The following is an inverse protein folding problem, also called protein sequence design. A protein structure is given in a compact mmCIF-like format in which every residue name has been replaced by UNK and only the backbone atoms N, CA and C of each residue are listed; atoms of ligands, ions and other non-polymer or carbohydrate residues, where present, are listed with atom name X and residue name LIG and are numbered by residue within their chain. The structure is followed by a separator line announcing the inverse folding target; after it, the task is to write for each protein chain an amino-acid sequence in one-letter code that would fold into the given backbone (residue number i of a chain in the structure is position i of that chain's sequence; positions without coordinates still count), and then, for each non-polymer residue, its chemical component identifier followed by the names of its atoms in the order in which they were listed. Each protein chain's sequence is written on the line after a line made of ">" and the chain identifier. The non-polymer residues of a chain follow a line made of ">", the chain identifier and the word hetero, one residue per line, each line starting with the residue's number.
data_IF_354214790515
#
_entry.id   IF_354214790515
#
_cell.length_a   1.000
_cell.length_b   1.000
_cell.length_c   1.000
_cell.angle_alpha   90.00
_cell.angle_beta   90.00
_cell.angle_gamma   90.00
#
_symmetry.space_group_name_H-M   'P 1'
#
loop_
_entity.id
_entity.type
_entity.pdbx_description
1 polymer ?
#
# COMPACT_ATOMS: atom_id res chain seq x y z
N UNK A 1 -37.73 -20.09 -23.61
CA UNK A 1 -37.07 -21.30 -23.32
C UNK A 1 -35.64 -21.38 -23.42
N UNK A 2 -35.24 -20.54 -23.14
CA UNK A 2 -32.86 -21.01 -23.13
C UNK A 2 -33.50 -22.67 -22.77
N UNK A 3 -32.61 -23.21 -23.50
CA UNK A 3 -31.81 -24.27 -23.41
C UNK A 3 -30.69 -24.04 -22.68
N UNK A 4 -30.74 -24.18 -21.16
CA UNK A 4 -29.57 -23.88 -20.60
C UNK A 4 -27.92 -24.98 -20.65
N UNK A 5 -27.18 -24.38 -21.46
CA UNK A 5 -25.89 -24.99 -21.86
C UNK A 5 -25.38 -25.54 -20.79
N UNK A 6 -25.05 -26.54 -20.46
CA UNK A 6 -24.95 -27.12 -19.27
C UNK A 6 -23.13 -26.58 -18.97
N UNK A 7 -22.73 -26.25 -17.37
CA UNK A 7 -21.59 -26.29 -17.23
C UNK A 7 -20.96 -27.32 -17.28
N UNK A 8 -19.42 -26.95 -17.82
CA UNK A 8 -18.04 -27.59 -17.80
C UNK A 8 -17.53 -28.21 -17.01
N UNK A 9 -17.88 -29.38 -16.37
CA UNK A 9 -16.83 -29.71 -15.67
C UNK A 9 -15.50 -28.88 -15.02
N UNK A 10 -14.86 -28.34 -13.79
CA UNK A 10 -14.05 -28.37 -13.46
C UNK A 10 -12.84 -28.86 -13.70
N UNK A 11 -13.01 -30.33 -13.46
CA UNK A 11 -11.81 -31.35 -13.68
C UNK A 11 -10.66 -31.13 -14.78
N UNK A 12 -11.08 -30.42 -15.87
CA UNK A 12 -9.59 -30.11 -17.15
C UNK A 12 -9.66 -28.79 -17.04
N UNK A 13 -9.36 -28.03 -16.06
CA UNK A 13 -8.66 -27.04 -15.88
C UNK A 13 -7.47 -26.60 -15.07
N UNK A 14 -5.95 -26.33 -15.65
CA UNK A 14 -5.05 -26.22 -15.45
C UNK A 14 -4.46 -25.00 -15.06
N UNK A 15 -3.14 -24.45 -13.68
CA UNK A 15 -2.75 -23.19 -13.90
C UNK A 15 -2.18 -23.16 -15.10
N UNK A 16 -2.48 -21.41 -15.90
CA UNK A 16 -2.25 -20.90 -16.94
C UNK A 16 -3.43 -21.05 -18.13
N UNK A 17 -4.65 -22.13 -17.86
CA UNK A 17 -5.53 -21.44 -18.88
C UNK A 17 -6.16 -20.05 -18.44
N UNK A 18 -6.97 -19.70 -19.67
CA UNK A 18 -7.91 -18.88 -19.88
C UNK A 18 -8.77 -19.32 -20.14
N UNK A 19 -9.89 -18.91 -19.08
CA UNK A 19 -11.52 -18.88 -19.24
C UNK A 19 -11.98 -17.21 -19.62
N UNK A 20 -13.71 -18.16 -19.85
CA UNK A 20 -14.30 -16.55 -20.08
C UNK A 20 -15.61 -16.92 -19.05
N UNK A 21 -15.85 -15.67 -18.38
CA UNK A 21 -16.93 -15.40 -17.47
C UNK A 21 -17.68 -15.23 -17.56
N UNK A 22 -19.26 -15.65 -17.36
CA UNK A 22 -20.40 -14.57 -17.50
C UNK A 22 -21.16 -14.45 -16.29
N UNK A 23 -21.16 -13.08 -15.85
CA UNK A 23 -21.78 -12.90 -14.08
C UNK A 23 -23.46 -12.92 -14.70
N UNK A 24 -24.29 -13.11 -13.06
CA UNK A 24 -25.25 -12.68 -13.46
C UNK A 24 -25.47 -11.20 -13.14
N UNK A 25 -25.17 -10.74 -14.37
CA UNK A 25 -24.89 -8.93 -13.96
C UNK A 25 -25.89 -9.01 -15.43
N UNK A 26 -26.87 -7.31 -15.73
CA UNK A 26 -27.63 -6.88 -16.49
C UNK A 26 -26.83 -7.00 -17.56
N UNK A 27 -25.36 -7.14 -17.98
CA UNK A 27 -24.77 -6.92 -18.81
C UNK A 27 -24.36 -8.17 -19.74
N UNK A 28 -24.12 -7.92 -21.00
CA UNK A 28 -23.73 -9.50 -21.42
C UNK A 28 -22.55 -9.52 -22.17
N UNK A 29 -21.30 -8.88 -21.51
CA UNK A 29 -19.89 -8.66 -21.16
C UNK A 29 -19.29 -10.32 -20.82
N UNK A 30 -18.48 -11.05 -21.20
CA UNK A 30 -17.60 -11.52 -20.61
C UNK A 30 -16.30 -11.46 -20.45
N UNK A 31 -16.23 -11.84 -18.78
CA UNK A 31 -14.54 -11.26 -18.60
C UNK A 31 -13.99 -12.60 -18.70
N UNK A 32 -12.75 -12.12 -19.52
CA UNK A 32 -11.50 -13.31 -19.22
C UNK A 32 -10.83 -13.22 -18.29
N UNK A 33 -10.27 -14.11 -17.51
CA UNK A 33 -9.69 -14.91 -16.38
C UNK A 33 -8.33 -15.48 -16.99
N UNK A 34 -7.22 -15.30 -16.85
CA UNK A 34 -6.21 -15.90 -16.31
C UNK A 34 -5.82 -16.78 -15.23
N UNK A 35 -5.81 -18.15 -14.99
CA UNK A 35 -5.98 -19.17 -13.61
C UNK A 35 -4.60 -18.96 -13.38
N UNK A 36 -4.32 -18.90 -12.14
CA UNK A 36 -2.93 -18.33 -11.22
C UNK A 36 -2.88 -19.79 -10.94
N UNK A 37 -3.48 -20.25 -9.66
CA UNK A 37 -3.55 -21.67 -8.79
C UNK A 37 -4.63 -22.20 -8.56
N UNK A 38 -4.72 -23.48 -8.33
CA UNK A 38 -5.79 -23.98 -7.69
C UNK A 38 -5.75 -23.98 -6.29
N UNK A 39 -6.96 -23.69 -6.01
CA UNK A 39 -7.44 -24.02 -4.28
C UNK A 39 -7.96 -24.83 -3.61
N UNK A 40 -8.96 -25.20 -4.28
CA UNK A 40 -10.36 -26.20 -4.01
C UNK A 40 -11.33 -26.26 -4.89
N UNK A 41 -12.03 -27.59 -5.07
CA UNK A 41 -12.89 -27.74 -6.48
C UNK A 41 -13.10 -26.93 -7.53
N UNK A 42 -14.32 -25.96 -7.23
CA UNK A 42 -14.20 -24.83 -7.97
C UNK A 42 -13.46 -23.29 -7.96
N UNK A 43 -13.13 -23.16 -6.50
CA UNK A 43 -12.11 -21.94 -6.60
C UNK A 43 -10.88 -22.17 -6.79
N UNK A 44 -10.29 -20.90 -7.93
CA UNK A 44 -9.33 -20.51 -7.98
C UNK A 44 -8.52 -19.39 -7.80
N UNK A 45 -6.88 -19.50 -7.12
CA UNK A 45 -6.71 -17.80 -7.83
C UNK A 45 -6.72 -17.31 -9.00
N UNK A 46 -7.25 -16.16 -9.42
CA UNK A 46 -7.41 -15.72 -10.71
C UNK A 46 -6.69 -14.24 -10.89
N UNK A 47 -6.33 -14.17 -12.07
CA UNK A 47 -5.66 -12.52 -12.66
C UNK A 47 -6.97 -11.98 -13.44
N UNK A 48 -7.29 -10.34 -13.88
CA UNK A 48 -8.20 -10.12 -14.23
C UNK A 48 -7.46 -8.88 -15.53
N UNK A 49 -8.21 -8.40 -16.45
CA UNK A 49 -7.86 -7.47 -17.19
C UNK A 49 -6.93 -6.29 -16.58
N UNK A 50 -7.67 -5.99 -14.91
CA UNK A 50 -6.75 -5.36 -14.39
C UNK A 50 -5.55 -4.89 -13.83
N UNK A 51 -5.19 -7.02 -13.68
CA UNK A 51 -4.23 -6.49 -12.84
C UNK A 51 -4.74 -7.09 -11.68
N UNK A 52 -5.71 -7.21 -11.17
CA UNK A 52 -6.16 -7.37 -9.55
C UNK A 52 -6.22 -9.06 -9.63
N UNK A 53 -5.77 -9.29 -8.97
CA UNK A 53 -5.56 -11.25 -8.27
C UNK A 53 -6.20 -11.30 -6.99
N UNK A 54 -7.33 -12.87 -7.01
CA UNK A 54 -8.29 -12.58 -6.24
C UNK A 54 -8.52 -14.05 -6.41
N UNK A 55 -9.95 -14.61 -5.41
CA UNK A 55 -9.96 -16.25 -5.13
C UNK A 55 -11.85 -16.09 -6.17
N UNK A 56 -11.94 -16.50 -6.94
CA UNK A 56 -12.90 -16.72 -8.00
C UNK A 56 -13.38 -18.29 -7.68
N UNK A 57 -14.71 -18.78 -7.42
CA UNK A 57 -15.62 -19.55 -7.11
C UNK A 57 -16.43 -19.85 -8.02
N UNK A 58 -15.75 -20.77 -9.72
CA UNK A 58 -16.42 -20.84 -11.11
C UNK A 58 -17.63 -21.01 -10.76
N UNK A 59 -18.28 -21.96 -9.60
CA UNK A 59 -19.74 -22.30 -9.42
C UNK A 59 -20.37 -21.38 -8.65
N UNK A 60 -19.84 -20.21 -8.20
CA UNK A 60 -20.33 -19.07 -7.33
C UNK A 60 -21.54 -19.04 -8.04
N UNK A 61 -22.97 -18.59 -6.99
CA UNK A 61 -23.92 -17.99 -7.58
C UNK A 61 -24.03 -16.91 -8.41
N UNK A 62 -23.66 -15.41 -8.85
CA UNK A 62 -23.53 -14.90 -9.60
C UNK A 62 -22.39 -14.97 -10.55
N UNK A 63 -22.00 -16.53 -10.78
CA UNK A 63 -21.59 -16.53 -12.19
C UNK A 63 -22.96 -17.57 -12.93
N UNK A 64 -23.60 -16.81 -14.12
CA UNK A 64 -24.10 -17.99 -14.97
C UNK A 64 -23.29 -18.89 -15.94
N UNK A 65 -22.42 -18.50 -16.15
CA UNK A 65 -21.68 -19.58 -17.30
C UNK A 65 -19.97 -19.09 -17.28
N UNK A 66 -18.84 -19.92 -17.66
CA UNK A 66 -17.94 -19.94 -17.93
C UNK A 66 -17.43 -20.99 -19.04
N UNK A 67 -16.12 -20.54 -20.17
CA UNK A 67 -15.62 -21.54 -20.88
C UNK A 67 -14.51 -21.17 -20.80
N UNK A 68 -13.92 -22.54 -21.66
CA UNK A 68 -12.15 -22.21 -21.61
C UNK A 68 -12.05 -21.18 -23.24
N UNK A 69 -10.96 -20.66 -22.68
CA UNK A 69 -10.87 -19.69 -23.78
C UNK A 69 -9.17 -19.59 -24.35
N UNK A 70 -8.80 -19.67 -25.68
CA UNK A 70 -7.42 -18.90 -26.34
C UNK A 70 -7.65 -17.43 -26.46
N UNK A 71 -6.95 -16.75 -25.58
CA UNK A 71 -6.98 -15.02 -26.28
C UNK A 71 -6.62 -15.01 -27.61
N UNK A 72 -5.41 -16.29 -28.24
CA UNK A 72 -4.72 -16.42 -29.73
C UNK A 72 -5.85 -17.16 -30.41
N UNK A 73 -6.87 -17.79 -30.02
CA UNK A 73 -7.69 -18.83 -30.72
C UNK A 73 -9.17 -17.47 -31.34
N UNK A 74 -9.85 -18.91 -31.68
CA UNK A 74 -11.32 -18.75 -32.17
C UNK A 74 -12.20 -18.22 -30.86
N UNK A 75 -13.06 -17.43 -30.76
CA UNK A 75 -13.84 -17.11 -29.62
C UNK A 75 -14.88 -18.49 -29.42
N UNK A 76 -15.19 -18.77 -28.58
CA UNK A 76 -15.91 -20.17 -28.18
C UNK A 76 -17.79 -19.76 -28.86
N UNK A 77 -18.03 -21.10 -29.70
CA UNK A 77 -19.28 -20.52 -29.96
C UNK A 77 -19.89 -19.93 -29.07
N UNK A 78 -21.05 -19.18 -29.57
CA UNK A 78 -22.36 -18.53 -28.79
C UNK A 78 -21.43 -17.42 -28.02
N UNK A 79 -20.50 -16.71 -28.04
CA UNK A 79 -20.17 -15.62 -27.19
C UNK A 79 -19.91 -15.16 -28.87
N UNK A 80 -20.30 -13.10 -28.86
CA UNK A 80 -20.12 -12.70 -29.64
C UNK A 80 -18.56 -12.17 -29.20
N UNK A 81 -17.40 -11.30 -30.11
CA UNK A 81 -16.58 -11.08 -29.79
C UNK A 81 -16.65 -9.94 -29.11
N UNK A 82 -17.22 -8.93 -29.90
CA UNK A 82 -17.28 -7.55 -29.42
C UNK A 82 -17.82 -7.67 -27.73
N UNK A 83 -18.68 -8.30 -27.08
CA UNK A 83 -18.93 -8.69 -25.71
C UNK A 83 -18.03 -9.30 -25.21
N UNK A 84 -16.70 -9.48 -25.33
CA UNK A 84 -15.35 -10.03 -24.37
C UNK A 84 -14.81 -9.01 -23.94
N UNK A 85 -14.27 -8.83 -22.55
CA UNK A 85 -13.59 -7.43 -22.17
C UNK A 85 -12.22 -8.62 -21.61
N UNK A 86 -11.24 -8.19 -22.73
CA UNK A 86 -9.83 -8.87 -22.83
C UNK A 86 -9.10 -8.33 -21.82
N UNK A 87 -7.81 -9.21 -21.85
CA UNK A 87 -6.81 -8.40 -20.99
C UNK A 87 -6.14 -7.15 -22.57
N UNK A 88 -5.95 -6.26 -21.96
CA UNK A 88 -5.22 -5.37 -22.77
C UNK A 88 -3.75 -5.91 -23.25
N UNK A 89 -2.75 -5.95 -22.30
CA UNK A 89 -1.62 -6.94 -22.80
C UNK A 89 -1.46 -7.55 -22.09
N UNK A 90 -1.58 -9.33 -22.96
CA UNK A 90 -1.31 -10.48 -22.16
C UNK A 90 0.35 -10.62 -21.19
N UNK A 91 0.45 -11.32 -20.46
CA UNK A 91 1.89 -11.15 -19.79
C UNK A 91 2.29 -12.23 -20.58
N UNK A 92 3.80 -11.79 -20.56
CA UNK A 92 4.87 -12.42 -20.83
C UNK A 92 5.32 -13.82 -20.00
N UNK A 93 6.19 -14.67 -20.97
CA UNK A 93 6.05 -15.68 -20.12
C UNK A 93 6.83 -15.52 -18.92
N UNK A 94 7.91 -14.44 -18.91
CA UNK A 94 8.66 -13.94 -17.86
C UNK A 94 7.52 -13.32 -16.47
N UNK A 95 6.58 -12.79 -16.69
CA UNK A 95 5.59 -11.93 -16.04
C UNK A 95 5.05 -13.27 -15.60
N UNK A 96 4.32 -14.47 -16.18
CA UNK A 96 3.52 -15.57 -15.84
C UNK A 96 4.32 -16.16 -14.95
N UNK A 97 5.74 -16.57 -15.45
CA UNK A 97 6.01 -17.40 -14.37
C UNK A 97 6.41 -16.35 -13.01
N UNK A 98 6.40 -15.22 -12.34
CA UNK A 98 6.26 -14.17 -11.41
C UNK A 98 4.66 -14.52 -10.71
N UNK A 99 3.68 -14.02 -11.83
CA UNK A 99 2.39 -14.95 -11.64
C UNK A 99 2.02 -16.01 -10.78
N UNK A 100 2.34 -17.02 -11.61
CA UNK A 100 1.93 -18.03 -10.81
C UNK A 100 2.79 -18.40 -9.40
N UNK A 101 4.09 -18.07 -9.38
CA UNK A 101 4.45 -17.99 -7.99
C UNK A 101 3.63 -16.92 -6.76
N UNK A 102 3.10 -16.43 -7.59
CA UNK A 102 2.10 -15.45 -6.61
C UNK A 102 1.02 -15.88 -6.16
N UNK A 103 0.17 -16.74 -7.54
CA UNK A 103 -0.67 -17.44 -7.39
C UNK A 103 -0.87 -18.86 -6.08
N UNK A 104 0.28 -19.34 -6.26
CA UNK A 104 0.84 -20.36 -5.66
C UNK A 104 0.67 -19.98 -4.06
N UNK A 105 1.67 -19.00 -3.50
CA UNK A 105 1.63 -18.13 -2.20
C UNK A 105 0.19 -17.62 -1.50
N UNK A 106 -0.67 -17.17 -2.38
CA UNK A 106 -2.23 -17.12 -2.27
C UNK A 106 -3.16 -18.07 -1.87
N UNK A 107 -3.12 -19.21 -3.32
CA UNK A 107 -3.25 -20.38 -2.92
C UNK A 107 -2.97 -21.20 -1.39
N UNK A 108 -1.74 -21.42 -1.07
CA UNK A 108 -1.15 -21.97 -0.36
C UNK A 108 -1.75 -21.40 1.39
N UNK A 109 -1.76 -19.75 1.05
CA UNK A 109 -2.39 -19.56 2.35
C UNK A 109 -3.85 -19.67 2.51
N UNK A 110 -4.77 -19.69 1.90
CA UNK A 110 -6.15 -20.31 1.20
C UNK A 110 -6.75 -21.60 2.04
N UNK A 111 -5.44 -22.18 1.12
CA UNK A 111 -5.56 -23.71 1.46
C UNK A 111 -5.85 -23.99 3.55
N UNK A 112 -5.09 -23.53 3.82
CA UNK A 112 -4.21 -23.61 5.01
C UNK A 112 -5.44 -23.10 6.37
N UNK A 113 -5.87 -22.02 5.62
CA UNK A 113 -7.34 -21.46 6.63
C UNK A 113 -8.25 -21.88 6.15
N UNK A 114 -8.53 -22.83 5.30
CA UNK A 114 -9.74 -23.80 4.95
C UNK A 114 -9.21 -25.36 5.67
N UNK A 115 -7.85 -25.35 6.39
CA UNK A 115 -7.35 -26.55 6.65
C UNK A 115 -7.62 -27.66 5.52
N UNK A 116 -6.64 -27.56 4.35
CA UNK A 116 -6.41 -28.40 3.51
C UNK A 116 -5.19 -28.45 3.17
N UNK A 117 -4.37 -29.51 2.73
CA UNK A 117 -3.29 -30.17 2.68
C UNK A 117 -2.53 -28.59 1.58
N UNK A 118 -1.12 -28.53 1.50
CA UNK A 118 -0.74 -27.98 0.87
C UNK A 118 -0.86 -28.14 -0.73
N UNK A 119 -0.76 -27.64 -1.89
CA UNK A 119 -1.10 -28.54 -3.06
C UNK A 119 -0.23 -29.09 -3.44
N UNK A 120 -0.56 -30.33 -3.82
CA UNK A 120 0.69 -31.23 -4.66
C UNK A 120 1.07 -31.24 -6.14
N UNK A 121 2.03 -30.63 -6.37
CA UNK A 121 2.73 -29.98 -7.11
C UNK A 121 2.94 -31.33 -8.34
N UNK A 122 1.22 -31.53 -9.02
CA UNK A 122 1.48 -32.53 -9.78
C UNK A 122 2.55 -32.32 -11.07
N UNK A 123 3.88 -32.55 -11.14
CA UNK A 123 4.63 -32.93 -12.37
C UNK A 123 5.66 -31.74 -12.44
N UNK A 124 6.70 -31.63 -11.44
CA UNK A 124 7.94 -31.99 -11.98
C UNK A 124 8.87 -33.29 -11.48
N UNK A 125 9.25 -34.10 -12.09
CA UNK A 125 9.75 -35.38 -11.91
C UNK A 125 10.89 -35.13 -11.16
N UNK A 126 11.04 -35.43 -9.70
CA UNK A 126 12.52 -35.43 -9.35
C UNK A 126 13.74 -36.08 -10.02
N UNK A 127 14.62 -35.28 -9.86
CA UNK A 127 15.90 -35.55 -11.05
C UNK A 127 16.33 -36.10 -9.71
N UNK A 128 16.36 -37.81 -10.47
CA UNK A 128 16.98 -38.93 -9.43
C UNK A 128 18.69 -38.56 -9.43
N UNK A 129 18.52 -38.24 -8.84
CA UNK A 129 20.23 -38.01 -8.36
C UNK A 129 20.65 -39.67 -8.09
N UNK A 130 21.44 -40.19 -9.16
CA UNK A 130 22.04 -41.49 -8.70
C UNK A 130 23.16 -41.19 -7.69
N UNK A 131 22.75 -42.52 -7.24
CA UNK A 131 23.21 -43.35 -6.25
C UNK A 131 24.78 -43.83 -6.72
N UNK A 132 26.10 -43.47 -5.81
CA UNK A 132 27.13 -44.49 -5.90
C UNK A 132 27.75 -44.91 -4.59
N UNK A 133 28.18 -45.94 -4.51
CA UNK A 133 27.89 -46.41 -3.41
C UNK A 133 29.03 -46.59 -2.27
N UNK A 134 28.98 -46.11 -1.28
CA UNK A 134 29.94 -46.68 -0.23
C UNK A 134 29.78 -47.75 1.18
N UNK A 135 29.89 -48.91 1.14
CA UNK A 135 29.90 -49.96 2.25
C UNK A 135 29.87 -49.43 3.37
N UNK A 136 29.83 -50.45 4.04
CA UNK A 136 29.15 -50.27 5.92
C UNK A 136 29.95 -51.22 6.96
N UNK A 137 30.47 -50.82 7.53
CA UNK A 137 30.51 -51.71 8.84
C UNK A 137 31.67 -51.31 10.00
N UNK A 138 31.96 -51.66 11.13
CA UNK A 138 32.09 -50.70 12.07
C UNK A 138 33.09 -51.10 13.03
N UNK A 139 33.52 -50.90 14.46
CA UNK A 139 34.00 -50.10 15.49
C UNK A 139 35.13 -50.60 16.49
N UNK A 140 35.79 -49.34 17.06
CA UNK A 140 36.85 -49.68 18.03
C UNK A 140 37.69 -48.40 18.80
N UNK A 141 37.51 -48.32 19.46
CA UNK A 141 37.36 -48.74 20.79
C UNK A 141 39.35 -47.95 21.81
N UNK A 142 38.98 -47.19 22.89
CA UNK A 142 40.00 -47.19 23.90
C UNK A 142 41.08 -46.06 23.48
N UNK A 143 41.68 -45.17 23.85
CA UNK A 143 42.70 -44.78 24.94
C UNK A 143 43.03 -43.73 25.04
N UNK A 144 43.52 -43.60 26.47
CA UNK A 144 43.56 -41.66 27.07
C UNK A 144 45.17 -41.96 26.17
N UNK A 145 45.61 -40.87 26.38
CA UNK A 145 47.26 -40.97 26.93
C UNK A 145 47.17 -39.06 27.59
N UNK A 146 47.48 -39.30 29.12
CA UNK A 146 47.92 -37.71 29.63
C UNK A 146 49.17 -37.30 29.20
N UNK A 147 49.42 -36.54 28.50
CA UNK A 147 51.20 -35.46 28.78
C UNK A 147 51.29 -34.08 29.34
N UNK A 148 51.49 -33.59 30.49
CA UNK A 148 51.57 -32.47 31.05
C UNK A 148 52.86 -32.05 30.17
N UNK A 149 53.09 -30.35 29.74
CA UNK A 149 54.29 -30.06 29.42
C UNK A 149 54.31 -28.75 29.15
N UNK A 150 54.37 -27.81 29.70
CA UNK A 150 54.11 -26.20 29.65
C UNK A 150 54.75 -25.44 28.31
N UNK A 151 53.91 -24.60 27.53
CA UNK A 151 54.76 -23.86 26.25
C UNK A 151 53.87 -22.93 26.17
N UNK A 152 53.68 -20.91 26.70
CA UNK A 152 53.23 -20.09 25.95
C UNK A 152 53.49 -19.57 25.23
N UNK A 153 52.26 -19.74 24.36
CA UNK A 153 52.45 -19.45 22.76
C UNK A 153 50.71 -19.22 22.02
N UNK A 154 50.45 -18.27 22.12
CA UNK A 154 49.87 -17.87 21.23
C UNK A 154 48.28 -18.42 21.16
N UNK A 155 47.17 -17.88 21.58
CA UNK A 155 45.88 -18.00 21.44
C UNK A 155 45.68 -17.05 20.81
N UNK A 156 46.47 -15.96 19.80
CA UNK A 156 46.08 -14.88 19.21
C UNK A 156 44.88 -15.25 17.88
N UNK A 157 44.59 -16.57 17.33
CA UNK A 157 44.04 -16.79 16.30
C UNK A 157 42.69 -17.18 16.52
N UNK A 158 41.99 -17.22 18.39
CA UNK A 158 41.27 -17.73 18.65
C UNK A 158 40.33 -16.08 19.14
N UNK A 159 41.08 -15.15 19.74
CA UNK A 159 40.18 -13.59 19.69
C UNK A 159 40.77 -12.75 18.34
N UNK A 160 41.19 -12.96 17.15
CA UNK A 160 41.20 -12.75 16.24
C UNK A 160 39.96 -12.71 15.29
N UNK A 161 39.53 -13.96 15.68
CA UNK A 161 38.12 -14.26 15.40
C UNK A 161 37.35 -13.99 15.61
N UNK A 162 37.31 -13.17 16.96
CA UNK A 162 35.73 -12.79 17.72
C UNK A 162 36.38 -10.96 17.32
N UNK A 163 37.12 -10.42 16.76
CA UNK A 163 37.60 -9.15 16.26
C UNK A 163 37.90 -9.28 15.00
N UNK A 164 37.56 -9.57 14.04
CA UNK A 164 36.95 -9.42 13.04
C UNK A 164 35.93 -9.13 12.68
N UNK A 165 35.10 -7.42 11.40
CA UNK A 165 34.16 -7.71 11.29
C UNK A 165 33.36 -8.54 10.49
N UNK A 166 33.06 -9.61 10.68
CA UNK A 166 32.22 -10.66 10.62
C UNK A 166 31.22 -9.94 10.29
N UNK A 167 30.60 -9.57 9.46
CA UNK A 167 29.17 -8.79 9.19
C UNK A 167 28.24 -10.46 9.47
N UNK A 168 27.63 -10.35 10.67
CA UNK A 168 26.26 -10.65 11.20
C UNK A 168 25.67 -11.07 9.85
N UNK A 169 26.02 -12.00 9.10
CA UNK A 169 24.59 -12.39 7.87
C UNK A 169 23.44 -12.27 8.44
N UNK A 170 23.03 -11.17 8.95
CA UNK A 170 21.59 -11.05 9.08
C UNK A 170 21.03 -11.55 8.12
N UNK A 171 20.27 -12.20 8.16
CA UNK A 171 18.88 -12.65 7.25
C UNK A 171 18.47 -12.22 7.01
N UNK A 172 18.90 -11.28 5.53
CA UNK A 172 18.20 -10.72 4.80
C UNK A 172 16.69 -10.75 4.35
N UNK A 173 16.44 -12.18 4.75
CA UNK A 173 15.05 -12.65 4.11
C UNK A 173 13.79 -11.79 5.74
N UNK A 174 14.28 -10.79 6.23
CA UNK A 174 13.13 -10.12 6.62
C UNK A 174 13.79 -8.68 6.69
N UNK A 175 13.92 -8.10 5.78
CA UNK A 175 13.95 -6.74 5.51
C UNK A 175 12.14 -5.73 5.87
N UNK A 176 11.91 -5.57 7.26
CA UNK A 176 10.65 -5.21 8.14
C UNK A 176 10.41 -4.37 6.67
N UNK A 177 9.71 -4.07 6.50
CA UNK A 177 8.47 -3.17 5.58
C UNK A 177 8.30 -1.64 6.44
N UNK A 178 8.77 -0.83 5.78
CA UNK A 178 9.45 0.71 6.83
C UNK A 178 7.37 1.38 6.93
N UNK A 179 6.72 0.70 6.43
CA UNK A 179 5.40 0.75 6.84
C UNK A 179 4.77 0.20 7.62
N UNK A 180 5.37 -0.18 8.40
CA UNK A 180 4.73 -1.53 9.33
C UNK A 180 5.71 -1.47 10.97
N UNK A 181 4.84 -0.92 11.96
CA UNK A 181 5.68 -1.27 13.39
C UNK A 181 5.29 -2.51 14.29
N UNK A 182 6.80 -2.47 14.95
CA UNK A 182 6.73 -3.66 15.57
C UNK A 182 5.18 -4.06 16.32
N UNK A 183 4.55 -5.47 16.28
CA UNK A 183 3.23 -5.91 16.95
C UNK A 183 3.56 -5.94 18.26
N UNK A 184 2.58 -4.83 19.35
CA UNK A 184 2.14 -4.82 20.20
C UNK A 184 1.02 -5.33 20.68
N UNK A 185 0.80 -6.16 21.99
CA UNK A 185 -0.38 -6.74 22.50
C UNK A 185 -0.78 -6.18 23.77
N UNK A 186 -2.00 -6.05 24.14
CA UNK A 186 -1.84 -5.74 25.87
C UNK A 186 -2.16 -6.95 26.42
N UNK A 187 -2.43 -6.74 27.61
CA UNK A 187 -2.64 -7.50 28.93
C UNK A 187 -3.59 -8.79 28.71
N UNK A 188 -4.64 -8.50 27.58
CA UNK A 188 -5.30 -9.33 27.53
C UNK A 188 -4.97 -10.53 26.28
N UNK A 189 -3.65 -10.00 25.53
CA UNK A 189 -2.89 -10.64 24.79
C UNK A 189 -3.82 -10.36 23.14
N UNK A 190 -4.78 -9.15 22.95
CA UNK A 190 -5.29 -8.46 21.96
C UNK A 190 -4.10 -7.49 21.33
N UNK A 191 -4.60 -7.44 20.04
CA UNK A 191 -3.41 -5.92 19.31
C UNK A 191 -3.18 -4.90 19.64
N UNK A 192 -3.17 -4.60 20.25
CA UNK A 192 -2.81 -2.51 20.52
C UNK A 192 -1.54 -2.36 20.78
N UNK A 193 -1.78 -1.17 20.39
CA UNK A 193 -0.61 0.18 20.86
C UNK A 193 -0.92 1.28 21.14
N UNK A 194 -0.31 1.55 22.18
CA UNK A 194 -1.00 3.36 22.56
C UNK A 194 -0.47 4.02 21.42
N UNK A 195 -1.59 5.00 21.42
CA UNK A 195 -1.00 6.43 20.15
C UNK A 195 0.08 7.00 20.66
N UNK A 196 0.78 7.56 21.83
CA UNK A 196 1.89 7.86 22.21
C UNK A 196 2.43 7.39 21.59
N UNK A 197 2.89 6.08 22.06
CA UNK A 197 4.01 4.94 21.95
C UNK A 197 4.35 4.56 20.27
N UNK A 198 2.70 4.31 19.29
CA UNK A 198 3.08 4.27 18.24
C UNK A 198 3.83 5.56 17.64
N UNK A 199 3.14 6.47 17.83
CA UNK A 199 3.62 7.80 17.26
C UNK A 199 5.26 8.23 17.89
N UNK A 200 5.92 7.98 18.89
CA UNK A 200 7.53 7.47 19.08
C UNK A 200 8.69 6.85 18.46
N UNK A 201 7.45 5.64 17.81
CA UNK A 201 8.09 4.71 17.16
C UNK A 201 8.25 4.94 15.49
N UNK A 202 7.14 5.55 14.92
CA UNK A 202 7.09 5.98 13.90
C UNK A 202 8.57 6.51 13.47
N UNK A 203 8.72 6.42 11.86
CA UNK A 203 10.07 6.43 11.47
C UNK A 203 10.32 6.87 10.23
N UNK A 204 10.01 8.56 9.83
CA UNK A 204 10.01 8.87 8.55
C UNK A 204 11.94 8.21 7.36
N UNK A 205 10.85 7.21 6.67
CA UNK A 205 12.05 6.71 5.45
C UNK A 205 12.23 7.63 4.11
N UNK A 206 13.11 7.61 3.40
CA UNK A 206 12.84 7.92 2.23
C UNK A 206 12.38 7.19 1.57
N UNK A 207 11.75 7.27 0.44
CA UNK A 207 11.19 6.75 -0.75
C UNK A 207 11.04 7.36 -2.05
N UNK A 208 12.18 6.73 -2.89
CA UNK A 208 12.11 7.78 -4.31
C UNK A 208 10.92 7.49 -5.26
N UNK A 209 10.04 7.14 -5.19
CA UNK A 209 8.75 6.69 -5.83
C UNK A 209 7.68 7.15 -5.18
N UNK A 210 8.04 8.17 -4.08
CA UNK A 210 6.46 9.00 -3.16
C UNK A 210 5.81 9.47 -3.87
N UNK A 211 4.14 9.17 -4.26
CA UNK A 211 3.49 9.89 -4.85
C UNK A 211 2.79 10.69 -5.00
N UNK A 212 2.72 11.51 -3.66
CA UNK A 212 2.49 12.47 -3.02
C UNK A 212 3.48 13.98 -3.20
N UNK A 213 2.92 14.96 -4.15
CA UNK A 213 4.30 16.15 -4.03
C UNK A 213 3.87 16.67 -3.08
N UNK A 214 5.03 17.66 -2.38
CA UNK A 214 5.11 18.42 -1.71
C UNK A 214 5.72 18.19 -0.04
N UNK A 215 6.00 18.50 1.12
CA UNK A 215 6.66 17.98 2.33
C UNK A 215 5.64 17.07 2.86
N UNK A 216 6.50 15.69 3.72
CA UNK A 216 5.19 14.66 4.33
C UNK A 216 5.08 15.34 5.39
N UNK A 217 3.90 15.57 5.86
CA UNK A 217 3.28 15.59 7.13
C UNK A 217 2.41 14.86 7.88
N UNK A 218 2.60 13.41 7.68
CA UNK A 218 1.80 12.73 8.35
C UNK A 218 2.55 12.60 9.76
N UNK A 219 3.89 12.60 10.50
CA UNK A 219 4.50 12.47 11.25
C UNK A 219 4.17 13.67 11.93
N UNK A 220 4.36 14.55 11.12
CA UNK A 220 4.09 16.03 12.33
C UNK A 220 2.87 15.82 12.70
N UNK A 221 1.63 15.83 11.94
CA UNK A 221 0.51 16.09 12.70
C UNK A 221 -0.01 15.37 13.66
N UNK A 222 0.47 13.55 13.77
CA UNK A 222 0.17 12.74 14.95
C UNK A 222 0.80 13.34 16.04
N UNK A 223 2.86 13.92 15.70
CA UNK A 223 3.28 14.49 17.20
C UNK A 223 2.65 15.89 17.27
N UNK A 224 2.09 16.48 16.95
CA UNK A 224 1.56 17.59 17.37
C UNK A 224 -0.33 17.30 18.23
N UNK A 225 -0.92 16.52 17.40
CA UNK A 225 -2.18 15.64 17.98
C UNK A 225 -1.35 14.97 19.46
N UNK A 226 -0.40 14.47 19.64
CA UNK A 226 0.63 13.91 20.94
C UNK A 226 0.46 15.42 21.44
N UNK A 227 0.85 16.30 21.58
CA UNK A 227 1.37 17.68 21.97
C UNK A 227 0.44 18.09 22.81
N UNK A 228 -0.87 18.08 22.14
CA UNK A 228 -2.22 19.24 22.62
C UNK A 228 -2.89 18.26 23.35
N UNK A 229 -3.32 16.82 22.43
CA UNK A 229 -4.54 16.10 23.12
C UNK A 229 -4.10 14.63 23.57
N UNK A 230 -2.72 14.64 23.22
CA UNK A 230 -3.12 13.07 23.68
C UNK A 230 -3.03 11.69 22.46
N UNK A 231 -4.06 12.19 22.00
CA UNK A 231 -4.71 10.99 20.80
C UNK A 231 -5.28 12.16 19.54
N UNK A 232 -5.43 11.25 18.21
CA UNK A 232 -6.14 12.07 17.41
C UNK A 232 -7.20 12.28 17.76
N UNK A 233 -8.17 11.39 18.11
CA UNK A 233 -9.28 11.25 18.85
C UNK A 233 -10.08 12.47 19.86
N UNK A 234 -8.61 12.71 20.97
CA UNK A 234 -9.04 12.97 21.66
C UNK A 234 -8.67 15.02 21.15
N UNK A 235 -7.83 15.60 20.02
CA UNK A 235 -7.32 16.03 19.24
C UNK A 235 -8.64 16.48 18.11
N UNK A 236 -9.76 15.85 18.05
CA UNK A 236 -10.70 15.67 17.37
C UNK A 236 -11.93 16.56 18.01
N UNK A 237 -11.80 16.23 19.16
CA UNK A 237 -12.96 16.88 20.41
C UNK A 237 -12.38 18.31 20.63
N UNK A 238 -11.30 18.43 21.05
CA UNK A 238 -10.46 19.77 21.44
C UNK A 238 -10.98 20.93 20.28
N UNK A 239 -10.70 20.17 19.22
CA UNK A 239 -10.81 21.04 17.56
C UNK A 239 -12.23 21.39 17.46
N UNK A 240 -13.19 20.40 17.57
CA UNK A 240 -14.39 20.80 17.51
C UNK A 240 -15.12 21.67 18.66
N UNK A 241 -14.26 21.69 19.91
CA UNK A 241 -15.21 22.28 21.02
C UNK A 241 -14.53 23.89 20.52
N UNK A 242 -13.29 24.15 19.87
CA UNK A 242 -12.45 25.49 20.04
C UNK A 242 -13.41 25.84 18.67
N UNK A 243 -13.88 25.08 17.78
CA UNK A 243 -14.86 25.78 16.61
C UNK A 243 -15.92 25.72 16.96
N UNK A 244 -16.42 25.82 18.35
CA UNK A 244 -18.42 25.89 18.51
C UNK A 244 -18.89 24.70 17.49
N UNK A 245 -18.59 24.01 16.88
CA UNK A 245 -18.96 22.83 16.20
C UNK A 245 -19.68 21.80 16.79
N UNK A 246 -21.10 21.16 16.13
CA UNK A 246 -21.46 20.27 16.80
C UNK A 246 -21.51 19.29 16.48
N UNK A 247 -21.97 18.04 16.66
CA UNK A 247 -21.40 17.17 16.37
C UNK A 247 -21.68 15.88 14.64
N UNK A 248 -22.80 16.62 14.71
CA UNK A 248 -23.65 16.75 13.02
C UNK A 248 -23.20 17.68 11.91
N UNK A 249 -22.39 18.63 12.47
CA UNK A 249 -21.64 19.52 11.48
C UNK A 249 -20.76 18.67 10.67
N UNK A 250 -20.87 18.77 9.38
CA UNK A 250 -20.28 18.22 8.34
C UNK A 250 -18.79 18.31 8.59
N UNK A 251 -18.34 19.69 9.02
CA UNK A 251 -16.83 19.61 9.02
C UNK A 251 -16.38 18.97 9.91
N UNK A 252 -17.17 18.83 11.20
CA UNK A 252 -17.20 17.63 12.21
C UNK A 252 -16.79 16.55 12.18
N UNK A 253 -18.06 15.62 11.82
CA UNK A 253 -18.10 14.64 11.06
C UNK A 253 -17.08 13.78 10.11
N UNK A 254 -16.78 14.87 8.85
CA UNK A 254 -15.50 14.51 8.10
C UNK A 254 -14.38 14.60 9.27
N UNK A 255 -13.93 15.53 9.96
CA UNK A 255 -12.66 15.63 10.54
C UNK A 255 -12.95 14.16 12.25
N UNK A 256 -13.76 13.96 12.33
CA UNK A 256 -14.08 12.76 13.03
C UNK A 256 -13.55 11.67 12.56
N UNK A 257 -14.14 11.40 10.97
CA UNK A 257 -13.86 9.77 10.41
C UNK A 257 -12.49 10.05 10.36
N UNK A 258 -11.79 10.91 9.52
CA UNK A 258 -9.83 11.04 9.27
C UNK A 258 -9.59 10.51 10.93
N UNK A 259 -10.04 11.01 11.56
CA UNK A 259 -9.24 10.81 13.29
C UNK A 259 -9.08 9.78 13.71
N UNK A 260 -10.57 9.12 13.20
CA UNK A 260 -10.83 7.50 13.78
C UNK A 260 -9.58 6.99 12.85
N UNK A 261 -9.81 7.23 11.65
CA UNK A 261 -8.85 6.10 10.93
C UNK A 261 -7.32 6.65 10.81
N UNK A 262 -6.98 7.65 11.72
CA UNK A 262 -5.14 8.02 11.96
C UNK A 262 -5.01 7.23 13.05
N UNK A 263 -6.15 7.28 14.13
CA UNK A 263 -5.67 6.46 15.59
C UNK A 263 -6.05 4.91 15.68
N UNK A 264 -6.69 4.58 14.41
CA UNK A 264 -6.61 3.00 14.15
C UNK A 264 -5.30 2.32 13.30
N UNK A 265 -4.99 3.12 12.70
CA UNK A 265 -3.45 2.79 11.68
C UNK A 265 -2.52 2.95 12.89
N UNK A 266 -2.61 3.24 13.60
CA UNK A 266 -1.21 3.60 14.75
C UNK A 266 -1.67 2.45 16.01
N UNK A 267 -3.27 2.43 16.05
CA UNK A 267 -3.46 1.43 17.42
C UNK A 267 -3.83 -0.10 17.55
N UNK A 268 -4.02 -0.19 16.45
CA UNK A 268 -4.91 -1.22 16.11
C UNK A 268 -4.00 -2.14 14.86
N UNK A 269 -3.99 -1.56 13.73
CA UNK A 269 -3.02 -1.92 12.54
C UNK A 269 -1.65 -2.20 12.50
N UNK A 270 -0.91 -0.72 13.64
CA UNK A 270 0.65 -1.11 14.29
C UNK A 270 1.09 -0.47 12.95
N UNK A 271 0.55 0.36 12.37
CA UNK A 271 1.11 0.65 10.86
C UNK A 271 2.13 2.01 11.14
N UNK A 272 3.34 2.36 10.74
CA UNK A 272 3.87 3.19 10.11
C UNK A 272 3.77 4.38 9.36
N UNK A 273 2.82 5.41 9.77
CA UNK A 273 1.98 6.32 9.12
C UNK A 273 2.63 7.29 8.52
N UNK A 274 3.97 7.38 8.82
CA UNK A 274 5.04 8.72 8.24
C UNK A 274 5.38 7.95 7.08
N UNK A 275 5.28 6.66 6.78
CA UNK A 275 5.49 6.11 5.44
C UNK A 275 4.51 5.37 4.98
N UNK A 276 3.25 5.87 4.92
CA UNK A 276 2.17 5.38 4.37
C UNK A 276 1.61 6.90 3.67
N UNK A 277 1.60 6.80 1.97
CA UNK A 277 0.98 7.49 1.55
C UNK A 277 -0.82 7.69 1.53
N UNK A 278 -1.49 7.08 1.82
CA UNK A 278 -2.84 6.69 2.91
C UNK A 278 -2.69 7.82 3.58
N UNK A 279 -1.78 7.64 4.44
CA UNK A 279 -1.63 7.98 5.99
C UNK A 279 -1.64 9.91 5.73
N UNK A 280 -0.56 10.20 4.21
CA UNK A 280 -0.17 11.54 4.24
C UNK A 280 -1.36 12.12 3.92
N UNK A 281 -2.45 11.51 2.94
CA UNK A 281 -3.44 12.29 2.53
C UNK A 281 -4.80 12.32 3.47
N UNK A 282 -4.87 11.68 4.31
CA UNK A 282 -5.37 11.59 5.53
C UNK A 282 -5.17 12.93 5.95
N UNK A 283 -3.59 13.07 6.85
CA UNK A 283 -2.92 14.05 7.10
C UNK A 283 -3.42 15.51 6.30
N UNK A 284 -3.27 15.59 5.44
CA UNK A 284 -3.59 16.62 4.59
C UNK A 284 -5.20 16.93 4.17
N UNK A 285 -6.15 15.95 4.28
CA UNK A 285 -7.44 16.09 4.59
C UNK A 285 -7.18 16.63 6.07
N UNK A 286 -7.21 16.33 6.82
CA UNK A 286 -7.16 16.72 8.55
C UNK A 286 -6.87 18.27 8.33
N UNK A 287 -5.36 18.59 7.76
CA UNK A 287 -4.74 20.06 7.96
C UNK A 287 -5.71 21.08 7.03
N UNK A 288 -6.36 20.59 5.93
CA UNK A 288 -7.15 21.26 4.71
C UNK A 288 -8.58 21.51 5.47
N UNK A 289 -8.98 20.67 6.06
CA UNK A 289 -10.28 21.25 7.35
C UNK A 289 -9.96 21.94 8.67
N UNK A 290 -9.22 21.62 9.21
CA UNK A 290 -8.22 22.98 9.84
C UNK A 290 -8.30 24.18 9.72
N UNK A 291 -7.33 24.51 8.46
CA UNK A 291 -6.89 25.67 7.66
C UNK A 291 -8.21 26.13 7.40
N UNK A 292 -9.13 25.44 6.77
CA UNK A 292 -10.14 26.01 5.77
C UNK A 292 -11.51 26.99 7.39
N UNK A 293 -11.21 26.29 8.57
CA UNK A 293 -12.12 26.69 9.43
C UNK A 293 -11.15 27.88 10.73
N UNK A 294 -9.96 27.97 10.51
CA UNK A 294 -9.10 28.59 10.95
C UNK A 294 -9.13 29.99 12.12
N UNK A 295 -10.08 30.42 11.33
CA UNK A 295 -10.85 31.74 11.63
C UNK A 295 -11.61 31.73 12.98
N UNK A 296 -12.07 30.22 12.74
CA UNK A 296 -13.34 30.42 13.98
C UNK A 296 -11.94 29.85 15.70
N UNK A 297 -10.68 29.43 15.50
CA UNK A 297 -10.21 29.10 15.98
C UNK A 297 -9.13 30.64 16.94
N UNK A 298 -9.33 31.67 16.14
CA UNK A 298 -9.12 33.17 16.13
C UNK A 298 -9.97 33.49 17.11
N UNK A 299 -11.27 33.68 16.82
CA UNK A 299 -12.15 34.45 17.39
C UNK A 299 -12.65 34.22 18.89
N UNK A 300 -11.83 33.56 19.82
CA UNK A 300 -11.39 32.75 20.90
C UNK A 300 -10.53 33.85 22.11
N UNK A 301 -9.53 34.15 20.78
CA UNK A 301 -7.92 34.81 21.99
C UNK A 301 -8.29 36.21 21.69
N UNK A 302 -8.15 37.28 22.82
CA UNK A 302 -7.44 38.15 23.06
C UNK A 302 -5.94 37.86 23.16
N UNK A 303 -5.45 37.21 22.91
CA UNK A 303 -3.99 36.92 22.96
C UNK A 303 -3.09 37.47 22.26
N UNK A 304 -3.50 38.41 21.49
CA UNK A 304 -1.89 39.49 21.02
C UNK A 304 -1.37 39.90 21.59
N UNK A 305 -1.04 40.40 22.41
CA UNK A 305 0.29 40.93 23.46
C UNK A 305 1.01 40.00 24.29
N UNK A 306 -0.22 39.35 24.81
CA UNK A 306 0.20 38.36 26.24
C UNK A 306 0.91 36.95 25.61
N UNK A 307 0.64 36.23 24.46
CA UNK A 307 1.34 35.33 24.15
C UNK A 307 2.76 36.06 23.52
N UNK A 308 2.88 36.90 22.74
CA UNK A 308 4.52 37.47 22.13
C UNK A 308 5.26 37.55 23.85
N UNK A 309 4.47 38.34 24.42
CA UNK A 309 5.02 38.40 25.93
C UNK A 309 5.82 37.46 26.75
N UNK A 310 4.90 36.02 26.61
CA UNK A 310 5.47 34.63 26.65
C UNK A 310 6.28 33.99 25.95
N UNK A 311 6.46 34.59 25.08
CA UNK A 311 7.73 33.67 24.31
C UNK A 311 6.96 32.55 23.53
N UNK A 312 5.41 32.43 24.17
CA UNK A 312 5.02 31.60 22.60
C UNK A 312 4.94 32.06 21.27
N UNK A 313 5.91 31.10 20.65
CA UNK A 313 6.69 31.80 19.28
C UNK A 313 4.78 31.77 18.33
N UNK A 314 4.86 32.87 17.90
CA UNK A 314 4.05 33.28 16.89
C UNK A 314 2.24 32.34 16.95
N UNK A 315 1.54 32.69 17.88
CA UNK A 315 0.06 32.34 18.26
C UNK A 315 0.10 31.04 17.49
N UNK A 316 0.62 29.93 18.20
CA UNK A 316 0.77 28.41 19.02
C UNK A 316 -0.70 28.24 18.69
N UNK A 317 -1.58 27.82 17.25
CA UNK A 317 -2.70 28.14 17.25
C UNK A 317 -3.39 26.68 18.05
N UNK A 318 -3.63 26.73 18.96
CA UNK A 318 -3.79 25.84 20.35
C UNK A 318 -5.15 25.15 19.53
N UNK A 319 -4.88 23.86 19.19
CA UNK A 319 -6.12 22.93 18.78
C UNK A 319 -5.82 22.80 17.09
N UNK A 320 -4.55 23.39 16.29
CA UNK A 320 -4.69 22.91 14.89
C UNK A 320 -3.08 22.46 14.85
N UNK A 321 -3.46 21.49 13.83
CA UNK A 321 -2.12 20.48 13.53
C UNK A 321 -1.52 20.68 11.64
N UNK A 322 -1.84 22.04 11.52
CA UNK A 322 -1.11 22.00 9.99
C UNK A 322 0.02 22.82 10.08
N UNK A 323 1.02 21.99 9.40
CA UNK A 323 2.35 21.79 9.16
C UNK A 323 2.48 23.40 8.42
N UNK A 324 3.86 24.06 9.28
CA UNK A 324 4.07 24.79 8.47
C UNK A 324 4.72 24.86 7.36
N UNK A 325 5.59 23.79 7.32
CA UNK A 325 6.22 23.33 5.39
C UNK A 325 5.47 23.20 4.72
N UNK A 326 4.44 22.87 4.95
CA UNK A 326 2.85 22.42 3.71
C UNK A 326 2.45 24.12 3.86
N UNK A 327 1.91 24.88 4.82
CA UNK A 327 1.82 25.93 4.19
C UNK A 327 2.54 26.91 3.72
N UNK A 328 3.80 26.73 3.87
CA UNK A 328 5.04 27.29 3.03
C UNK A 328 5.14 26.95 1.50
N UNK A 329 5.11 25.50 1.45
CA UNK A 329 5.23 24.97 0.07
C UNK A 329 3.82 25.22 -0.63
N UNK A 330 2.41 25.37 -0.14
CA UNK A 330 1.25 25.81 -0.94
C UNK A 330 0.99 27.02 -1.17
N UNK A 331 1.91 27.80 -0.65
CA UNK A 331 1.90 29.20 -0.54
C UNK A 331 3.19 29.63 -1.62
N UNK A 332 4.12 28.60 -2.25
CA UNK A 332 4.91 28.74 -2.85
C UNK A 332 4.19 28.69 -4.59
N UNK A 333 3.05 26.94 -3.87
CA UNK A 333 3.01 26.86 -5.56
C UNK A 333 1.39 27.38 -6.23
N UNK A 334 1.13 28.21 -5.23
CA UNK A 334 0.07 29.32 -5.78
C UNK A 334 0.63 30.73 -6.15
N UNK A 335 1.67 30.96 -5.59
CA UNK A 335 2.39 32.21 -6.42
C UNK A 335 3.16 31.54 -7.85
N UNK A 336 3.50 30.12 -8.02
CA UNK A 336 3.81 30.02 -9.03
C UNK A 336 3.04 30.10 -10.62
N UNK A 337 1.75 29.14 -9.95
CA UNK A 337 -0.13 29.22 -10.90
C UNK A 337 -0.20 30.76 -11.17
N UNK A 338 -0.13 31.83 -9.99
CA UNK A 338 -0.66 32.89 -10.43
C UNK A 338 0.28 33.74 -11.24
N UNK A 339 1.55 33.36 -11.24
CA UNK A 339 2.49 33.75 -12.15
C UNK A 339 2.41 33.38 -13.55
N UNK A 340 2.05 32.11 -13.56
CA UNK A 340 1.25 31.39 -15.35
C UNK A 340 0.35 31.90 -15.86
N UNK A 341 -0.88 31.89 -14.77
CA UNK A 341 -2.05 32.98 -15.06
C UNK A 341 -1.75 34.70 -15.46
N UNK A 342 -0.83 35.06 -15.00
CA UNK A 342 -0.33 36.52 -15.63
C UNK A 342 -0.04 36.18 -16.40
N UNK A 343 1.26 35.16 -17.35
CA UNK A 343 1.75 35.45 -18.15
C UNK A 343 0.70 34.90 -19.57
N UNK A 344 -0.22 33.91 -19.04
CA UNK A 344 -1.23 33.46 -20.19
C UNK A 344 -2.13 34.46 -20.80
N UNK A 345 -2.42 35.43 -19.45
CA UNK A 345 -3.16 36.25 -19.80
C UNK A 345 -2.14 37.46 -20.48
N UNK A 346 -1.30 38.16 -20.31
CA UNK A 346 -0.23 38.59 -21.19
C UNK A 346 -0.31 38.22 -22.21
N UNK A 347 -0.06 36.82 -22.84
CA UNK A 347 0.03 36.35 -24.11
C UNK A 347 -1.36 36.20 -25.04
N UNK A 348 -2.54 36.51 -24.18
CA UNK A 348 -3.95 36.48 -25.17
C UNK A 348 -4.33 38.08 -25.13
N UNK A 349 -3.62 38.97 -24.06
CA UNK A 349 -3.76 40.51 -24.81
C UNK A 349 -2.73 40.90 -26.01
N UNK A 350 -1.54 40.44 -26.16
CA UNK A 350 -1.19 40.63 -27.10
C UNK A 350 -1.13 39.83 -28.34
N UNK A 351 -1.83 38.98 -28.73
CA UNK A 351 -2.09 38.33 -29.59
C UNK A 351 -3.42 38.70 -30.05
N UNK A 352 -4.54 39.15 -29.63
CA UNK A 352 -5.70 40.26 -29.39
C UNK A 352 -4.83 41.45 -30.35
N UNK A 353 -3.91 42.28 -29.72
CA UNK A 353 -3.66 43.47 -30.13
C UNK A 353 -2.36 43.24 -31.33
N UNK A 354 -1.89 42.10 -31.80
CA UNK A 354 -1.72 41.69 -32.96
C UNK A 354 -2.56 41.20 -33.92
N UNK A 355 -3.74 40.97 -33.82
CA UNK A 355 -4.80 40.83 -35.03
C UNK A 355 -5.75 41.68 -35.20
N UNK A 356 -5.86 42.99 -34.32
CA UNK A 356 -5.80 43.99 -34.36
C UNK A 356 -5.35 44.68 -35.44
N UNK A 357 -4.21 44.74 -35.00
CA UNK A 357 -2.86 45.89 -36.31
C UNK A 357 -2.85 44.92 -37.69
N UNK A 358 -2.55 43.69 -37.54
CA UNK A 358 -3.11 43.42 -39.15
C UNK A 358 -4.52 43.79 -39.55
N UNK A 359 -5.81 43.54 -39.30
CA UNK A 359 -6.66 44.28 -39.81
C UNK A 359 -6.78 45.52 -40.07
N UNK A 360 -6.06 46.61 -39.61
CA UNK A 360 -5.64 47.96 -40.39
C UNK A 360 -5.17 47.90 -41.04
N UNK A 361 -4.00 47.07 -41.71
CA UNK A 361 -3.29 47.42 -42.85
C UNK A 361 -3.44 46.85 -43.81
N UNK A 362 -4.12 46.17 -43.68
CA UNK A 362 -5.40 45.51 -44.84
C UNK A 362 -6.44 46.42 -45.76
N UNK A 363 -6.42 47.56 -45.01
CA UNK A 363 -8.03 48.27 -45.85
C UNK A 363 -6.95 49.96 -46.47
N UNK A 364 -6.16 50.07 -46.41
CA UNK A 364 -5.52 51.01 -46.82
C UNK A 364 -5.14 50.57 -48.44
N UNK A 365 -5.01 49.66 -48.73
CA UNK A 365 -4.71 49.29 -49.85
C UNK A 365 -6.11 48.48 -50.89
N UNK A 366 -6.85 49.44 -50.91
CA UNK A 366 -8.10 49.89 -51.17
C UNK A 366 -8.60 51.43 -51.30
#
# INVERSE_FOLDING_TARGET
>A
MHGGLGRPAPGNLSQGDFILVHYDFPDTEWHTRLLLSHVHESVWVILTPQADLYLEDLNGPDITAWRCFDPQGPVPYGINAHDIHPFRNLPDEAAKAQLFQEGDRHASTERARLGLPAPVNAGIPAAVAGGGPHVNLPPAGGARQDIAGGGAGGNAALVAALNQPGGVDVDDSKVDDARTLAISRDEEGNRFKDFRSGVQECKQCDFTDWPIGGPRTAKHVVLEMVNHAGSALAHHQAWRVACKFQPSDGPAVEHEGLCKILHTMLTYDQLDISNLASAELIARGIQRIEEKHKFKLQASDDSGEGALFMGAMGGARIGSVVSPKLTEWVGGELQKEALVAKERRKAREERNLARKSAGKDGDKDK
#
